data_IF_426417406816
#
_entry.id   IF_426417406816
#
_cell.length_a   1.000
_cell.length_b   1.000
_cell.length_c   1.000
_cell.angle_alpha   90.00
_cell.angle_beta   90.00
_cell.angle_gamma   90.00
#
_symmetry.space_group_name_H-M   'P 1'
#
loop_
_entity.id
_entity.type
_entity.pdbx_description
1 polymer ?
#
# COMPACT_ATOMS: atom_id res chain seq x y z
N UNK A 1 12.02 13.24 -46.43
CA UNK A 1 11.95 13.22 -45.14
C UNK A 1 10.78 12.86 -44.54
N UNK A 2 10.49 11.83 -43.72
CA UNK A 2 9.17 11.15 -43.40
C UNK A 2 8.91 12.40 -42.43
N UNK A 3 7.34 12.66 -43.02
CA UNK A 3 6.88 13.50 -42.21
C UNK A 3 5.94 12.36 -40.89
N UNK A 4 6.16 13.01 -39.81
CA UNK A 4 5.35 12.12 -38.70
C UNK A 4 4.51 12.76 -38.46
N UNK A 5 3.36 12.41 -38.67
CA UNK A 5 2.21 12.55 -38.18
C UNK A 5 2.14 12.56 -36.59
N UNK A 6 0.61 13.84 -36.62
CA UNK A 6 0.97 13.76 -34.77
C UNK A 6 -0.34 13.50 -34.32
N UNK A 7 -0.55 12.32 -33.56
CA UNK A 7 -1.92 11.90 -32.63
C UNK A 7 -1.71 12.72 -31.70
N UNK A 8 -3.58 12.95 -31.96
CA UNK A 8 -4.17 14.04 -30.77
C UNK A 8 -5.38 13.09 -29.72
N UNK A 9 -5.70 12.86 -28.79
CA UNK A 9 -6.75 12.74 -28.59
C UNK A 9 -7.41 14.14 -27.56
N UNK A 10 -8.99 13.90 -27.98
CA UNK A 10 -9.66 15.26 -27.44
C UNK A 10 -10.31 14.13 -26.78
N UNK A 11 -10.42 15.26 -25.70
CA UNK A 11 -11.32 14.63 -24.44
C UNK A 11 -12.49 16.20 -23.77
N UNK A 12 -13.94 15.70 -24.58
CA UNK A 12 -14.99 16.79 -24.28
C UNK A 12 -15.88 16.44 -22.93
N UNK A 13 -16.38 17.11 -22.89
CA UNK A 13 -17.83 16.86 -22.24
C UNK A 13 -18.75 16.68 -23.03
N UNK A 14 -19.99 14.90 -22.82
CA UNK A 14 -20.36 14.41 -24.07
C UNK A 14 -21.53 15.12 -24.40
N UNK A 15 -22.14 16.11 -23.73
CA UNK A 15 -22.92 17.09 -24.32
C UNK A 15 -22.69 17.86 -25.31
N UNK A 16 -21.07 18.74 -25.33
CA UNK A 16 -20.62 19.90 -25.73
C UNK A 16 -19.55 19.40 -26.76
N UNK A 17 -19.87 17.87 -27.15
CA UNK A 17 -18.87 17.16 -27.85
C UNK A 17 -18.84 18.44 -30.01
N UNK A 18 -20.16 18.06 -29.70
CA UNK A 18 -20.49 19.11 -31.41
C UNK A 18 -19.48 20.98 -31.52
N UNK A 19 -19.41 21.15 -30.39
CA UNK A 19 -19.15 22.90 -29.67
C UNK A 19 -17.79 22.29 -30.28
N UNK A 20 -17.32 21.21 -29.48
CA UNK A 20 -15.52 20.93 -29.67
C UNK A 20 -15.11 20.90 -31.15
N UNK A 21 -15.34 19.99 -31.48
CA UNK A 21 -14.95 19.66 -33.04
C UNK A 21 -15.37 20.92 -34.21
N UNK A 22 -16.26 22.35 -33.84
CA UNK A 22 -16.06 23.02 -34.57
C UNK A 22 -15.11 23.90 -34.41
N UNK A 23 -14.96 23.75 -32.85
CA UNK A 23 -13.16 25.08 -32.38
C UNK A 23 -12.32 24.72 -32.68
N UNK A 24 -12.04 22.84 -32.87
CA UNK A 24 -10.79 22.43 -33.03
C UNK A 24 -10.58 22.74 -35.03
N UNK A 25 -11.85 22.44 -35.71
CA UNK A 25 -11.61 22.85 -36.78
C UNK A 25 -10.94 24.21 -37.52
N UNK A 26 -10.72 24.80 -36.80
CA UNK A 26 -10.33 26.17 -37.07
C UNK A 26 -9.02 26.30 -36.07
N UNK A 27 -7.55 27.23 -36.76
CA UNK A 27 -6.43 27.44 -36.02
C UNK A 27 -6.79 28.21 -34.38
N UNK A 28 -6.32 27.60 -33.22
CA UNK A 28 -5.64 26.77 -33.13
C UNK A 28 -6.45 25.14 -33.28
N UNK A 29 -5.93 24.38 -33.69
CA UNK A 29 -6.13 22.91 -33.62
C UNK A 29 -6.44 22.08 -32.77
N UNK A 30 -5.52 22.67 -31.76
CA UNK A 30 -5.30 22.29 -30.22
C UNK A 30 -5.22 23.01 -28.95
N UNK A 31 -6.27 22.67 -28.04
CA UNK A 31 -6.95 22.99 -26.31
C UNK A 31 -6.35 22.87 -25.59
N UNK A 32 -5.93 23.89 -24.70
CA UNK A 32 -4.82 23.38 -23.78
C UNK A 32 -5.65 22.85 -22.73
N UNK A 33 -5.13 22.15 -21.52
CA UNK A 33 -5.77 21.32 -20.69
C UNK A 33 -6.29 23.18 -19.73
N UNK A 34 -5.68 23.74 -19.57
CA UNK A 34 -6.16 25.73 -19.01
C UNK A 34 -7.60 26.06 -19.17
N UNK A 35 -7.67 25.77 -20.59
CA UNK A 35 -8.80 25.99 -21.61
C UNK A 35 -9.96 25.69 -20.74
N UNK A 36 -9.96 24.23 -20.26
CA UNK A 36 -11.04 23.08 -20.01
C UNK A 36 -12.09 23.71 -19.54
N UNK A 37 -12.00 24.59 -18.12
CA UNK A 37 -13.12 25.42 -17.42
C UNK A 37 -13.75 26.20 -18.50
N UNK A 38 -13.71 26.77 -19.46
CA UNK A 38 -14.28 27.55 -20.21
C UNK A 38 -14.94 27.01 -21.73
N UNK A 39 -14.31 25.85 -22.35
CA UNK A 39 -14.36 25.33 -23.49
C UNK A 39 -15.48 24.38 -23.23
N UNK A 40 -14.60 23.34 -21.97
CA UNK A 40 -15.54 21.60 -21.89
C UNK A 40 -14.48 21.14 -22.42
N UNK A 41 -13.77 21.14 -23.39
CA UNK A 41 -12.87 20.27 -24.14
C UNK A 41 -11.37 20.75 -23.80
N UNK A 42 -10.59 19.50 -23.88
CA UNK A 42 -8.78 19.63 -24.07
C UNK A 42 -8.41 18.85 -24.76
N UNK A 43 -7.41 18.45 -25.97
CA UNK A 43 -6.14 17.95 -26.38
C UNK A 43 -5.32 17.36 -25.00
N UNK A 44 -5.59 16.27 -24.97
CA UNK A 44 -4.80 15.51 -23.96
C UNK A 44 -3.31 15.26 -23.86
N UNK A 45 -3.07 14.46 -24.91
CA UNK A 45 -1.48 14.06 -25.16
C UNK A 45 -1.44 14.71 -26.81
N UNK A 46 -0.11 14.83 -26.85
CA UNK A 46 -0.02 15.08 -28.54
C UNK A 46 0.97 13.65 -28.62
N UNK A 47 1.41 12.65 -29.40
CA UNK A 47 1.74 11.16 -29.75
C UNK A 47 2.12 11.15 -30.91
N UNK A 48 2.77 10.02 -31.32
CA UNK A 48 3.10 9.61 -32.86
C UNK A 48 2.21 8.65 -33.11
N UNK A 49 1.43 7.99 -34.34
CA UNK A 49 0.49 6.79 -34.77
C UNK A 49 1.60 5.83 -34.50
N UNK A 50 3.10 5.89 -34.60
CA UNK A 50 3.36 4.46 -34.49
C UNK A 50 4.01 4.48 -33.29
N UNK A 51 3.54 4.86 -31.92
CA UNK A 51 3.21 4.46 -30.64
C UNK A 51 1.95 3.29 -30.16
N UNK A 52 0.79 3.97 -30.99
CA UNK A 52 -0.18 2.86 -31.13
C UNK A 52 -0.67 1.88 -32.27
N UNK A 53 0.43 0.94 -32.79
CA UNK A 53 -0.04 0.60 -34.19
C UNK A 53 -1.12 -0.19 -33.79
N UNK A 54 -2.00 -0.55 -34.32
CA UNK A 54 -2.94 -1.26 -34.86
C UNK A 54 -2.74 -3.29 -34.70
N UNK A 55 -1.55 -3.54 -35.04
CA UNK A 55 -1.25 -4.78 -34.55
C UNK A 55 -1.02 -4.93 -33.19
N UNK A 56 -1.36 -5.60 -32.73
CA UNK A 56 -0.76 -6.00 -31.34
C UNK A 56 0.13 -7.57 -31.53
N UNK A 57 1.51 -7.24 -31.45
CA UNK A 57 2.08 -8.34 -31.89
C UNK A 57 2.79 -8.61 -30.26
N UNK A 58 1.81 -7.75 -29.20
CA UNK A 58 2.22 -8.47 -27.67
C UNK A 58 1.00 -8.25 -27.52
N UNK A 59 0.33 -9.11 -26.25
CA UNK A 59 -0.64 -8.72 -25.74
C UNK A 59 -0.30 -7.65 -24.48
N UNK A 60 -0.27 -6.92 -24.84
CA UNK A 60 -0.66 -5.83 -24.27
C UNK A 60 -1.58 -4.62 -24.69
N UNK A 61 -2.51 -4.47 -23.89
CA UNK A 61 -3.33 -3.66 -24.32
C UNK A 61 -2.75 -2.28 -24.33
N UNK A 62 -2.48 -1.60 -25.24
CA UNK A 62 -2.09 0.03 -24.91
C UNK A 62 -2.72 0.71 -24.37
N UNK A 63 -3.40 1.31 -23.36
CA UNK A 63 -4.03 2.17 -22.52
C UNK A 63 -3.64 3.40 -23.15
N UNK A 64 -4.50 4.31 -23.50
CA UNK A 64 -4.15 5.95 -23.82
C UNK A 64 -5.19 6.24 -22.58
N UNK A 65 -3.85 7.01 -21.23
CA UNK A 65 -4.61 7.37 -20.04
C UNK A 65 -4.96 8.39 -20.13
N UNK A 66 -6.16 9.18 -19.89
CA UNK A 66 -6.87 10.88 -19.64
C UNK A 66 -6.37 11.16 -18.32
N UNK A 67 -6.18 12.14 -18.09
CA UNK A 67 -5.78 12.65 -16.94
C UNK A 67 -4.70 12.57 -16.25
N UNK A 68 -3.37 11.48 -16.56
CA UNK A 68 -2.38 11.28 -15.91
C UNK A 68 -1.62 12.58 -15.07
N UNK A 69 -1.22 13.47 -16.02
CA UNK A 69 -0.25 14.50 -15.00
C UNK A 69 -1.39 15.26 -14.10
N UNK A 70 -1.06 15.19 -13.22
CA UNK A 70 -1.88 16.05 -11.79
C UNK A 70 -1.00 17.57 -11.32
N UNK A 71 -0.08 17.45 -11.94
CA UNK A 71 1.22 19.03 -12.31
C UNK A 71 0.40 20.20 -13.08
N UNK A 72 -0.55 19.70 -13.84
CA UNK A 72 -1.76 20.22 -14.70
C UNK A 72 -2.18 21.55 -14.29
N UNK A 73 -2.79 20.82 -12.93
CA UNK A 73 -3.41 22.26 -11.94
C UNK A 73 -2.89 22.88 -11.54
N UNK A 74 -2.00 22.64 -11.24
CA UNK A 74 -1.13 23.46 -10.50
C UNK A 74 -0.14 24.73 -11.48
N UNK A 75 0.44 24.01 -12.45
CA UNK A 75 0.76 25.21 -13.34
C UNK A 75 -0.03 25.07 -14.88
N UNK A 76 -0.56 26.29 -14.76
CA UNK A 76 -1.78 26.48 -16.14
C UNK A 76 -0.65 26.53 -17.49
N UNK A 77 0.62 26.95 -17.25
CA UNK A 77 1.45 27.65 -18.48
C UNK A 77 1.64 26.73 -19.34
N UNK A 78 1.66 25.48 -18.75
CA UNK A 78 1.64 23.90 -19.27
C UNK A 78 0.39 23.71 -20.36
N UNK A 79 1.37 23.85 -21.94
CA UNK A 79 -0.01 24.05 -22.94
C UNK A 79 -0.04 23.08 -23.67
N UNK A 80 0.86 21.70 -23.35
CA UNK A 80 0.31 20.27 -23.38
C UNK A 80 0.57 19.61 -22.13
N UNK A 81 -0.74 19.25 -22.02
CA UNK A 81 -0.86 18.81 -20.71
C UNK A 81 -2.14 17.73 -20.71
N UNK A 82 -1.65 16.50 -20.15
CA UNK A 82 -2.85 15.83 -19.59
C UNK A 82 -3.40 15.70 -18.08
N UNK A 83 -4.10 16.98 -18.21
CA UNK A 83 -4.39 17.42 -16.69
C UNK A 83 -5.35 16.50 -16.47
N UNK A 84 -6.28 16.23 -15.15
CA UNK A 84 -7.16 15.31 -14.79
C UNK A 84 -8.58 16.06 -15.04
N UNK A 85 -9.42 15.07 -15.64
CA UNK A 85 -10.71 15.21 -15.47
C UNK A 85 -11.46 16.17 -14.68
N UNK A 86 -11.73 17.08 -14.33
CA UNK A 86 -12.10 17.88 -13.29
C UNK A 86 -13.60 17.65 -12.76
N UNK A 87 -14.49 16.53 -13.57
CA UNK A 87 -15.53 15.95 -13.02
C UNK A 87 -16.32 14.85 -12.65
N UNK A 88 -17.08 14.25 -12.49
CA UNK A 88 -17.32 12.81 -13.32
C UNK A 88 -18.07 12.60 -14.21
N UNK A 89 -17.88 13.35 -14.81
CA UNK A 89 -18.87 13.28 -16.38
C UNK A 89 -20.03 13.38 -16.46
N UNK A 90 -20.71 13.18 -18.25
CA UNK A 90 -19.83 12.33 -18.55
C UNK A 90 -19.04 12.78 -19.80
N UNK A 91 -18.02 12.13 -20.22
CA UNK A 91 -17.02 12.32 -21.17
C UNK A 91 -17.12 11.57 -22.65
N UNK A 92 -16.61 12.12 -23.57
CA UNK A 92 -16.52 11.40 -24.67
C UNK A 92 -15.16 11.93 -25.11
N UNK A 93 -14.48 11.32 -25.80
CA UNK A 93 -13.05 11.27 -26.36
C UNK A 93 -13.40 10.95 -28.35
N UNK A 94 -12.19 11.20 -28.65
CA UNK A 94 -12.32 11.08 -30.08
C UNK A 94 -10.61 11.05 -30.30
N UNK A 95 -9.93 10.58 -31.34
CA UNK A 95 -8.70 10.71 -32.24
C UNK A 95 -8.72 11.70 -33.23
N UNK A 96 -8.09 12.33 -33.18
CA UNK A 96 -7.46 13.39 -34.43
C UNK A 96 -5.97 13.32 -34.93
N UNK A 97 -5.72 12.80 -36.13
CA UNK A 97 -4.47 13.25 -36.74
C UNK A 97 -4.05 14.78 -37.07
N UNK A 98 -3.07 14.98 -36.77
CA UNK A 98 -2.64 16.69 -37.34
C UNK A 98 -1.42 16.18 -38.42
N UNK A 99 -1.70 17.17 -38.77
CA UNK A 99 0.20 17.35 -39.75
C UNK A 99 0.68 18.27 -39.27
N UNK A 100 2.10 17.98 -38.91
CA UNK A 100 3.06 18.34 -38.24
C UNK A 100 3.50 19.86 -38.58
N UNK A 101 3.70 20.11 -39.74
CA UNK A 101 3.42 21.34 -40.33
C UNK A 101 2.07 22.41 -40.59
N UNK A 102 1.24 21.86 -41.34
CA UNK A 102 0.20 22.84 -41.20
C UNK A 102 -0.72 23.02 -40.27
N UNK A 103 -0.36 22.17 -38.85
CA UNK A 103 -1.08 21.81 -38.18
C UNK A 103 -2.70 21.53 -38.52
N UNK A 104 -2.99 21.46 -39.56
CA UNK A 104 -4.05 21.42 -39.82
C UNK A 104 -4.77 19.57 -39.06
N UNK A 105 -6.51 19.37 -38.96
CA UNK A 105 -6.50 18.08 -38.56
C UNK A 105 -6.69 17.41 -40.35
N UNK A 106 -6.02 16.40 -40.24
CA UNK A 106 -5.96 15.44 -41.68
C UNK A 106 -6.97 14.34 -41.39
N UNK A 107 -7.58 13.46 -40.40
CA UNK A 107 -8.15 12.33 -40.17
C UNK A 107 -8.71 12.66 -38.47
N UNK A 108 -9.65 11.98 -38.72
CA UNK A 108 -10.47 11.67 -36.66
C UNK A 108 -11.34 10.34 -36.52
N UNK A 109 -11.53 10.26 -35.86
CA UNK A 109 -12.73 8.99 -35.90
C UNK A 109 -13.88 9.42 -35.32
N UNK A 110 -14.86 8.50 -34.92
CA UNK A 110 -15.94 9.02 -34.40
C UNK A 110 -15.62 9.28 -32.79
N UNK A 111 -16.58 9.68 -32.20
CA UNK A 111 -16.77 9.93 -30.74
C UNK A 111 -17.17 8.23 -30.58
N UNK A 112 -16.30 8.19 -28.92
CA UNK A 112 -16.47 7.12 -27.72
C UNK A 112 -17.99 7.27 -27.40
N UNK A 113 -18.72 6.04 -26.84
CA UNK A 113 -19.23 6.28 -25.84
C UNK A 113 -19.28 6.90 -24.67
N UNK A 114 -20.37 7.62 -23.92
CA UNK A 114 -19.96 8.24 -22.83
C UNK A 114 -19.39 7.65 -21.79
N UNK A 115 -18.25 8.43 -20.71
CA UNK A 115 -18.14 7.59 -19.68
C UNK A 115 -18.10 8.36 -18.33
N UNK A 116 -18.68 7.77 -17.68
CA UNK A 116 -18.79 8.71 -16.19
C UNK A 116 -17.59 8.17 -15.70
N UNK A 117 -17.02 9.03 -14.47
CA UNK A 117 -16.06 8.93 -14.19
C UNK A 117 -16.37 8.68 -12.76
N UNK A 118 -15.01 7.17 -12.24
CA UNK A 118 -15.90 7.22 -10.46
C UNK A 118 -15.45 8.04 -9.64
N UNK A 119 -16.15 8.62 -8.94
CA UNK A 119 -16.19 9.85 -7.66
C UNK A 119 -15.31 9.08 -6.86
N UNK A 120 -13.88 9.71 -6.30
CA UNK A 120 -12.75 9.24 -5.38
C UNK A 120 -13.81 9.98 -4.18
N UNK A 121 -13.62 9.15 -3.05
CA UNK A 121 -14.70 9.14 -1.82
C UNK A 121 -13.36 10.27 -1.28
N UNK A 122 -14.40 11.12 -0.75
CA UNK A 122 -13.61 12.50 0.32
C UNK A 122 -12.91 11.93 1.25
N UNK A 123 -11.67 11.99 1.26
CA UNK A 123 -10.30 11.42 2.38
C UNK A 123 -11.25 11.96 3.48
N UNK A 124 -11.97 12.98 3.89
CA UNK A 124 -12.25 13.77 5.10
C UNK A 124 -13.85 12.83 5.45
N UNK A 125 -14.04 12.23 4.77
CA UNK A 125 -15.23 11.52 4.58
C UNK A 125 -15.09 10.07 4.78
N UNK A 126 -13.80 9.63 4.95
CA UNK A 126 -13.33 8.27 5.31
C UNK A 126 -13.34 7.92 7.17
N UNK A 127 -14.45 7.14 7.40
CA UNK A 127 -13.96 6.63 8.37
C UNK A 127 -12.69 5.74 8.70
N UNK A 128 -11.93 6.38 9.26
CA UNK A 128 -10.60 6.43 9.28
C UNK A 128 -10.36 5.83 11.37
N UNK A 129 -11.59 5.34 11.71
CA UNK A 129 -11.51 4.85 13.02
C UNK A 129 -11.43 3.69 13.03
N UNK A 130 -10.26 3.27 14.20
CA UNK A 130 -9.79 2.02 14.21
C UNK A 130 -10.36 0.79 15.01
N UNK A 131 -12.05 1.83 15.49
CA UNK A 131 -12.69 0.77 16.29
C UNK A 131 -13.39 -0.78 15.83
N UNK A 132 -13.64 -0.37 14.32
CA UNK A 132 -14.82 -1.00 13.70
C UNK A 132 -14.33 -2.73 13.64
N UNK A 133 -12.91 -2.80 13.49
CA UNK A 133 -12.47 -3.93 13.74
C UNK A 133 -11.40 -4.51 14.60
N UNK A 134 -11.52 -3.57 15.31
CA UNK A 134 -10.57 -3.75 16.75
C UNK A 134 -11.11 -4.59 18.29
N UNK A 135 -12.56 -4.47 18.30
CA UNK A 135 -13.72 -5.35 19.42
C UNK A 135 -13.19 -6.60 19.66
N UNK A 136 -12.98 -7.41 18.44
CA UNK A 136 -12.40 -8.98 19.17
C UNK A 136 -11.09 -9.10 19.20
N UNK A 137 -10.35 -8.27 18.65
CA UNK A 137 -8.80 -8.09 18.83
C UNK A 137 -8.57 -7.74 20.16
N UNK A 138 -9.48 -7.07 21.03
CA UNK A 138 -8.75 -6.20 22.46
C UNK A 138 -9.49 -7.36 23.21
N UNK A 139 -11.03 -7.95 22.89
CA UNK A 139 -11.28 -9.07 23.58
C UNK A 139 -10.28 -10.02 23.77
N UNK A 140 -9.83 -10.95 22.67
CA UNK A 140 -8.62 -11.89 22.77
C UNK A 140 -7.61 -11.54 23.17
N UNK A 141 -6.70 -10.36 23.15
CA UNK A 141 -5.41 -10.23 23.95
C UNK A 141 -5.99 -10.12 25.13
N UNK A 142 -6.96 -9.59 26.07
CA UNK A 142 -7.45 -9.69 27.20
C UNK A 142 -7.63 -10.45 28.00
N UNK A 143 -8.23 -11.78 27.00
CA UNK A 143 -8.32 -13.31 27.43
C UNK A 143 -7.15 -13.87 27.67
N UNK A 144 -6.31 -14.05 26.42
CA UNK A 144 -4.98 -14.50 26.22
C UNK A 144 -3.93 -13.86 27.28
N UNK A 145 -4.14 -12.83 27.63
CA UNK A 145 -3.43 -11.95 28.46
C UNK A 145 -3.20 -12.56 30.13
N UNK A 146 -4.72 -12.95 30.72
CA UNK A 146 -5.26 -13.42 31.52
C UNK A 146 -4.82 -14.81 31.83
N UNK A 147 -5.03 -15.35 31.17
CA UNK A 147 -4.90 -17.06 30.88
C UNK A 147 -3.27 -17.10 31.29
N UNK A 148 -2.47 -16.60 30.42
CA UNK A 148 -1.00 -16.79 30.43
C UNK A 148 -0.55 -16.14 31.59
N UNK A 149 -0.80 -15.07 32.65
CA UNK A 149 -0.93 -14.79 33.66
C UNK A 149 -1.40 -15.99 34.77
N UNK A 150 -2.26 -16.48 34.89
CA UNK A 150 -2.92 -17.69 35.75
C UNK A 150 -2.31 -18.52 35.65
N UNK A 151 -1.24 -19.05 33.52
CA UNK A 151 -0.44 -20.35 33.99
C UNK A 151 1.14 -19.91 34.49
N UNK A 152 1.35 -18.87 34.54
CA UNK A 152 2.69 -18.12 34.96
C UNK A 152 2.10 -18.36 36.14
N UNK A 153 1.37 -17.86 37.33
CA UNK A 153 1.10 -18.05 38.61
C UNK A 153 1.11 -19.66 39.12
N UNK A 154 0.32 -20.53 38.32
CA UNK A 154 0.51 -21.88 38.63
C UNK A 154 1.71 -22.81 38.71
N UNK A 155 2.42 -22.31 37.16
CA UNK A 155 3.91 -22.53 36.92
C UNK A 155 4.80 -22.20 38.45
N UNK A 156 4.67 -21.10 38.93
CA UNK A 156 5.79 -20.56 39.92
C UNK A 156 5.27 -21.46 41.11
N UNK A 157 4.40 -21.37 41.49
CA UNK A 157 3.28 -22.37 42.30
C UNK A 157 4.10 -23.72 42.87
N UNK A 158 4.05 -24.13 41.40
CA UNK A 158 4.62 -26.01 41.00
C UNK A 158 6.12 -26.15 41.40
N UNK A 159 6.74 -25.39 40.49
CA UNK A 159 8.16 -24.38 41.28
C UNK A 159 8.44 -24.47 42.54
N UNK A 160 7.52 -23.99 43.40
CA UNK A 160 8.11 -23.47 44.97
C UNK A 160 7.47 -25.07 45.72
N UNK A 161 6.20 -25.20 45.01
CA UNK A 161 5.66 -26.91 45.99
C UNK A 161 6.90 -28.10 45.81
N UNK A 162 7.32 -28.22 44.44
CA UNK A 162 8.41 -29.04 43.70
C UNK A 162 9.83 -28.69 44.76
N UNK A 163 9.91 -27.65 44.45
CA UNK A 163 10.99 -27.36 45.70
C UNK A 163 11.11 -28.14 46.82
N UNK A 164 10.13 -26.82 47.36
CA UNK A 164 9.78 -27.58 48.96
C UNK A 164 10.08 -29.40 48.71
N UNK A 165 9.49 -30.01 48.16
CA UNK A 165 9.33 -31.28 48.10
C UNK A 165 10.37 -32.14 47.77
N UNK A 166 11.13 -31.37 47.44
CA UNK A 166 12.49 -31.84 46.81
C UNK A 166 13.69 -31.47 47.61
N UNK A 167 13.40 -30.35 47.91
CA UNK A 167 14.36 -30.37 49.36
C UNK A 167 13.75 -30.80 50.88
N UNK A 168 12.53 -31.26 50.72
CA UNK A 168 12.16 -31.90 52.22
C UNK A 168 12.37 -33.01 52.32
N UNK A 169 12.22 -34.09 51.00
CA UNK A 169 13.22 -35.17 50.97
C UNK A 169 14.32 -35.44 50.50
N UNK A 170 15.21 -34.96 50.74
CA UNK A 170 16.68 -34.56 51.12
C UNK A 170 16.86 -34.49 52.15
N UNK A 171 15.81 -33.94 53.29
CA UNK A 171 16.28 -33.73 54.56
C UNK A 171 15.94 -35.37 55.24
N UNK A 172 14.68 -35.89 55.16
CA UNK A 172 14.35 -36.89 55.78
C UNK A 172 15.20 -38.30 55.38
N UNK A 173 15.65 -38.24 54.29
CA UNK A 173 16.83 -39.22 53.80
C UNK A 173 18.12 -39.24 54.57
N UNK A 174 18.53 -37.89 54.62
CA UNK A 174 19.30 -37.27 56.05
C UNK A 174 19.24 -37.68 57.29
N UNK A 175 17.98 -37.82 57.46
CA UNK A 175 17.95 -37.79 58.79
C UNK A 175 17.63 -39.35 59.07
N UNK A 176 17.10 -40.01 58.24
CA UNK A 176 16.89 -41.33 58.65
C UNK A 176 18.59 -42.02 58.60
N UNK A 177 19.30 -41.27 58.15
CA UNK A 177 21.19 -42.02 57.93
C UNK A 177 21.46 -41.56 59.07
N UNK A 178 21.33 -40.61 59.27
CA UNK A 178 22.15 -39.82 61.07
C UNK A 178 21.21 -40.78 62.21
N UNK A 179 20.39 -41.20 62.09
CA UNK A 179 19.64 -41.87 63.34
C UNK A 179 19.79 -43.43 63.67
N UNK A 180 20.81 -44.39 62.49
CA UNK A 180 21.03 -45.56 61.95
C UNK A 180 22.82 -45.60 62.25
N UNK A 181 23.45 -44.98 62.93
CA UNK A 181 24.91 -45.00 62.77
C UNK A 181 25.60 -45.35 64.57
N UNK A 182 25.22 -46.08 65.17
CA UNK A 182 26.29 -45.92 66.45
C UNK A 182 28.15 -44.86 65.92
N UNK A 183 27.74 -43.96 66.35
CA UNK A 183 28.99 -43.27 66.74
C UNK A 183 29.87 -44.38 67.43
N UNK A 184 31.06 -44.67 66.33
CA UNK A 184 32.27 -45.11 66.60
C UNK A 184 33.36 -44.65 67.26
N UNK A 185 33.31 -43.96 68.37
CA UNK A 185 34.59 -43.69 68.98
C UNK A 185 36.19 -44.02 68.44
N UNK A 186 37.12 -44.02 67.43
CA UNK A 186 38.23 -44.48 67.04
C UNK A 186 38.81 -43.47 68.42
N UNK A 187 39.87 -44.51 68.81
CA UNK A 187 40.74 -43.86 69.95
C UNK A 187 41.89 -43.97 69.30
N UNK A 188 43.07 -42.93 68.93
CA UNK A 188 44.07 -43.03 68.79
C UNK A 188 45.06 -42.70 69.82
N UNK A 189 46.15 -43.53 69.94
CA UNK A 189 47.48 -43.66 71.03
C UNK A 189 48.25 -42.82 70.59
N UNK A 190 48.74 -42.17 70.80
CA UNK A 190 50.11 -41.00 70.34
C UNK A 190 51.26 -41.84 71.09
N UNK A 191 52.36 -41.81 70.19
CA UNK A 191 53.64 -42.32 70.83
C UNK A 191 54.36 -41.43 71.25
N UNK A 192 54.88 -41.23 72.15
CA UNK A 192 55.84 -40.13 72.06
C UNK A 192 57.20 -40.01 71.76
N UNK A 193 57.45 -39.10 70.97
CA UNK A 193 58.66 -38.71 70.12
C UNK A 193 59.66 -38.50 71.07
N UNK A 194 60.84 -39.24 71.27
CA UNK A 194 62.14 -38.63 72.56
C UNK A 194 63.01 -37.85 71.29
N UNK A 195 63.48 -36.63 71.72
CA UNK A 195 64.37 -35.90 71.02
C UNK A 195 65.53 -36.38 71.61
N UNK A 196 66.51 -36.31 70.67
CA UNK A 196 68.05 -36.87 71.14
C UNK A 196 68.52 -35.42 71.23
N UNK A 197 69.75 -35.17 72.21
CA UNK A 197 70.37 -34.40 72.36
C UNK A 197 72.08 -34.81 71.61
#
# INVERSE_FOLDING_TARGET
>A
MKLSLVLLLLAAISTTTALAISSISQPPTTSPYSSFAKNLFYTTLKTKPRNYPCEDTVNSARVLRVGEDTSCVNDLALQDCNGPLPSSGPYSVKFLVQDPTSKAIIQETGWSQPITLQRAKDPSHLDTFPGRRSGGMIVITSILSVLLAILLLCFIAALIYGCRRFCWRKEMVNKDQLASEPYRIKNYNTHHMQVPM
#
